data_IF_077829425292
#
_entry.id   IF_077829425292
#
_cell.length_a   1.000
_cell.length_b   1.000
_cell.length_c   1.000
_cell.angle_alpha   90.00
_cell.angle_beta   90.00
_cell.angle_gamma   90.00
#
_symmetry.space_group_name_H-M   'P 1'
#
loop_
_entity.id
_entity.type
_entity.pdbx_description
1 polymer ?
#
# COMPACT_ATOMS: atom_id res chain seq x y z
N UNK A 1 17.32 -39.92 -1.57
CA UNK A 1 16.42 -40.87 -0.90
C UNK A 1 15.37 -40.62 -0.58
N UNK A 2 14.38 -41.08 -1.72
CA UNK A 2 13.42 -41.84 -1.16
C UNK A 2 12.69 -42.16 -2.81
N UNK A 3 12.94 -43.40 -3.29
CA UNK A 3 12.28 -44.48 -4.08
C UNK A 3 10.66 -43.82 -3.83
N UNK A 4 9.84 -43.85 -4.80
CA UNK A 4 8.28 -44.22 -4.84
C UNK A 4 8.58 -45.89 -4.60
N UNK A 5 8.39 -46.82 -3.20
CA UNK A 5 8.23 -48.14 -3.45
C UNK A 5 6.48 -47.76 -3.64
N UNK A 6 6.15 -48.02 -4.73
CA UNK A 6 4.75 -48.87 -5.28
C UNK A 6 4.51 -49.98 -5.46
N UNK A 7 5.17 -51.24 -4.39
CA UNK A 7 4.81 -52.20 -4.67
C UNK A 7 4.92 -53.60 -3.68
N UNK A 8 4.56 -53.51 -2.69
CA UNK A 8 4.07 -55.06 -2.28
C UNK A 8 2.75 -55.20 -1.35
N UNK A 9 1.88 -56.18 -2.08
CA UNK A 9 0.71 -56.58 -1.06
C UNK A 9 -0.56 -56.24 -1.90
N UNK A 10 -0.74 -57.53 -2.36
CA UNK A 10 -2.33 -57.79 -3.16
C UNK A 10 -3.31 -57.34 -2.48
N UNK A 11 -4.25 -56.77 -2.88
CA UNK A 11 -5.77 -56.54 -2.88
C UNK A 11 -5.91 -55.81 -3.91
N UNK A 12 -6.94 -56.81 -5.17
CA UNK A 12 -7.74 -56.32 -6.03
C UNK A 12 -9.18 -54.97 -5.20
N UNK A 13 -8.89 -54.32 -5.74
CA UNK A 13 -10.03 -52.62 -5.55
C UNK A 13 -10.01 -52.15 -7.13
N UNK A 14 -10.89 -52.49 -7.53
CA UNK A 14 -10.87 -51.90 -9.01
C UNK A 14 -11.25 -50.39 -8.32
N UNK A 15 -10.43 -49.63 -8.74
CA UNK A 15 -10.58 -48.36 -8.90
C UNK A 15 -10.60 -48.43 -10.77
N UNK A 16 -11.89 -47.47 -11.43
CA UNK A 16 -12.28 -47.21 -12.62
C UNK A 16 -11.37 -46.21 -12.63
N UNK A 17 -10.52 -45.81 -13.25
CA UNK A 17 -9.53 -44.91 -13.95
C UNK A 17 -10.70 -44.20 -14.91
N UNK A 18 -11.29 -43.10 -15.14
CA UNK A 18 -11.98 -42.72 -16.41
C UNK A 18 -10.54 -42.08 -16.93
N UNK A 19 -10.18 -42.79 -18.12
CA UNK A 19 -9.68 -42.11 -19.20
C UNK A 19 -9.59 -40.77 -19.51
N UNK A 20 -9.32 -39.69 -18.53
CA UNK A 20 -9.05 -38.32 -19.19
C UNK A 20 -7.72 -38.11 -19.76
N UNK A 21 -7.69 -38.24 -21.39
CA UNK A 21 -6.62 -37.64 -21.87
C UNK A 21 -5.92 -36.07 -21.65
N UNK A 22 -4.97 -35.72 -20.62
CA UNK A 22 -4.68 -34.63 -20.54
C UNK A 22 -3.82 -34.48 -21.37
N UNK A 23 -3.92 -33.55 -22.56
CA UNK A 23 -2.84 -32.95 -23.61
C UNK A 23 -3.01 -31.75 -22.67
N UNK A 24 -1.54 -31.57 -22.34
CA UNK A 24 -0.86 -29.97 -22.03
C UNK A 24 0.07 -30.02 -23.45
N UNK A 25 0.22 -28.95 -23.90
CA UNK A 25 1.33 -28.73 -24.71
C UNK A 25 2.05 -29.66 -25.60
N UNK A 26 1.53 -30.39 -26.33
CA UNK A 26 2.04 -31.06 -27.39
C UNK A 26 3.41 -32.56 -27.39
N UNK A 27 3.27 -32.79 -25.85
CA UNK A 27 4.30 -33.71 -25.17
C UNK A 27 3.33 -34.81 -25.18
N UNK A 28 3.90 -36.11 -26.06
CA UNK A 28 2.71 -37.74 -25.44
C UNK A 28 4.45 -37.95 -24.71
N UNK A 29 3.86 -38.77 -23.41
CA UNK A 29 4.59 -39.27 -22.59
C UNK A 29 4.21 -40.84 -22.55
N UNK A 30 4.72 -41.04 -23.40
CA UNK A 30 4.78 -42.77 -23.78
C UNK A 30 5.63 -43.77 -21.89
N UNK A 31 4.73 -44.45 -21.74
CA UNK A 31 5.09 -44.62 -20.26
C UNK A 31 5.52 -46.54 -20.75
N UNK A 32 6.62 -46.79 -20.69
CA UNK A 32 7.02 -47.82 -20.77
C UNK A 32 6.48 -49.32 -20.53
N UNK A 33 6.00 -49.78 -21.59
CA UNK A 33 5.20 -51.23 -21.12
C UNK A 33 6.00 -52.41 -20.81
N UNK A 34 6.10 -52.62 -19.54
CA UNK A 34 7.04 -53.69 -18.88
C UNK A 34 6.38 -55.50 -19.54
N UNK A 35 6.45 -55.89 -20.56
CA UNK A 35 6.16 -57.57 -20.68
C UNK A 35 6.97 -58.41 -19.61
N UNK A 36 6.36 -58.66 -18.65
CA UNK A 36 6.88 -59.84 -18.12
C UNK A 36 7.17 -61.28 -18.89
N UNK A 37 8.22 -61.76 -19.82
CA UNK A 37 8.69 -62.85 -20.16
C UNK A 37 9.50 -62.97 -19.73
N UNK A 38 9.76 -64.27 -18.89
CA UNK A 38 10.90 -65.25 -18.79
C UNK A 38 11.93 -65.25 -20.01
N UNK A 39 12.85 -65.07 -20.48
CA UNK A 39 13.73 -65.51 -21.21
C UNK A 39 15.04 -65.77 -20.32
N UNK A 40 15.76 -67.42 -20.63
CA UNK A 40 16.61 -67.74 -20.01
C UNK A 40 18.27 -67.01 -20.39
N UNK A 41 18.70 -66.80 -19.85
CA UNK A 41 20.36 -66.15 -19.59
C UNK A 41 21.21 -66.67 -20.11
N UNK A 42 21.97 -65.98 -21.47
CA UNK A 42 22.78 -66.22 -21.83
C UNK A 42 24.33 -65.19 -22.44
N UNK A 43 24.76 -65.22 -21.59
CA UNK A 43 25.98 -63.82 -22.02
C UNK A 43 25.64 -63.14 -22.84
N UNK A 44 25.15 -61.24 -22.73
CA UNK A 44 25.49 -60.45 -23.16
C UNK A 44 26.32 -59.42 -22.68
N UNK A 45 27.48 -59.33 -22.17
CA UNK A 45 28.47 -58.24 -21.87
C UNK A 45 28.20 -57.15 -22.64
N UNK A 46 27.07 -56.35 -21.94
CA UNK A 46 26.32 -55.07 -22.20
C UNK A 46 27.51 -53.55 -21.53
N UNK A 47 28.28 -53.07 -22.48
CA UNK A 47 29.18 -51.95 -22.57
C UNK A 47 28.13 -50.97 -22.02
N UNK A 48 28.84 -50.65 -20.57
CA UNK A 48 27.97 -49.34 -19.46
C UNK A 48 28.43 -48.14 -20.64
N UNK A 49 27.46 -47.83 -21.58
CA UNK A 49 27.50 -46.21 -22.06
C UNK A 49 26.75 -45.64 -20.70
N UNK A 50 27.37 -44.34 -20.60
CA UNK A 50 27.13 -43.43 -19.47
C UNK A 50 25.41 -42.99 -19.86
N UNK A 51 24.74 -43.22 -18.79
CA UNK A 51 23.38 -42.90 -18.77
C UNK A 51 23.16 -41.11 -18.71
N UNK A 52 23.03 -40.47 -19.34
CA UNK A 52 22.72 -39.21 -19.94
C UNK A 52 21.51 -38.82 -18.10
N UNK A 53 22.37 -37.40 -17.64
CA UNK A 53 21.81 -37.14 -16.63
C UNK A 53 20.52 -36.47 -16.86
N UNK A 54 19.79 -37.05 -17.48
CA UNK A 54 18.02 -36.37 -17.26
C UNK A 54 17.44 -36.46 -16.11
N UNK A 55 17.67 -36.43 -14.83
CA UNK A 55 17.65 -36.46 -13.99
C UNK A 55 17.00 -34.79 -13.19
N UNK A 56 17.99 -34.00 -13.90
CA UNK A 56 17.91 -32.41 -13.19
C UNK A 56 16.75 -31.57 -14.07
N UNK A 57 16.39 -31.78 -14.98
CA UNK A 57 15.49 -31.17 -15.78
C UNK A 57 14.31 -31.62 -15.45
N UNK A 58 13.87 -32.99 -15.80
CA UNK A 58 12.59 -33.47 -14.59
C UNK A 58 12.18 -32.81 -13.60
N UNK A 59 13.16 -32.61 -12.84
CA UNK A 59 12.34 -32.34 -11.15
C UNK A 59 12.57 -30.63 -11.73
N UNK A 60 12.74 -30.12 -12.08
CA UNK A 60 12.50 -28.95 -12.18
C UNK A 60 11.50 -28.36 -13.51
N UNK A 61 10.83 -29.15 -14.14
CA UNK A 61 9.85 -29.03 -15.12
C UNK A 61 8.35 -29.69 -14.13
N UNK A 62 8.83 -30.55 -13.28
CA UNK A 62 7.82 -31.34 -12.29
C UNK A 62 7.47 -30.31 -11.27
N UNK A 63 8.56 -29.34 -10.67
CA UNK A 63 8.58 -28.54 -9.68
C UNK A 63 7.32 -27.16 -10.21
N UNK A 64 8.28 -26.80 -11.22
CA UNK A 64 7.03 -25.93 -11.81
C UNK A 64 5.70 -26.28 -12.41
N UNK A 65 5.36 -27.84 -12.89
CA UNK A 65 4.22 -28.14 -12.93
C UNK A 65 3.24 -27.81 -11.84
N UNK A 66 4.13 -28.65 -10.19
CA UNK A 66 3.38 -28.11 -9.00
C UNK A 66 3.19 -26.89 -8.42
N UNK A 67 4.16 -25.77 -8.73
CA UNK A 67 3.78 -24.49 -8.78
C UNK A 67 2.31 -24.11 -9.15
N UNK A 68 2.60 -24.46 -10.51
CA UNK A 68 1.46 -23.75 -11.73
C UNK A 68 -0.24 -24.33 -11.61
N UNK A 69 -0.36 -25.35 -10.67
CA UNK A 69 -0.99 -26.15 -10.26
C UNK A 69 -1.53 -25.14 -8.82
N UNK A 70 -0.68 -25.52 -7.94
CA UNK A 70 -0.74 -24.32 -6.57
C UNK A 70 -1.40 -22.99 -6.98
N UNK A 71 -0.62 -22.48 -8.23
CA UNK A 71 -1.05 -21.12 -8.20
C UNK A 71 -2.69 -21.02 -8.87
N UNK A 72 -2.91 -21.75 -10.06
CA UNK A 72 -4.32 -21.86 -10.27
C UNK A 72 -5.26 -22.26 -9.19
N UNK A 73 -5.02 -22.82 -8.34
CA UNK A 73 -6.04 -23.60 -7.29
C UNK A 73 -6.09 -21.98 -5.95
N UNK A 74 -5.01 -21.15 -5.85
CA UNK A 74 -5.03 -20.02 -5.19
C UNK A 74 -5.91 -18.92 -6.08
N UNK A 75 -5.60 -18.60 -7.45
CA UNK A 75 -6.51 -18.23 -8.10
C UNK A 75 -7.88 -18.24 -7.80
N UNK A 76 -8.47 -20.12 -7.80
CA UNK A 76 -9.96 -20.69 -8.38
C UNK A 76 -10.50 -20.02 -6.46
N UNK A 77 -9.49 -19.85 -5.72
CA UNK A 77 -10.09 -19.73 -4.75
C UNK A 77 -10.42 -18.12 -4.09
N UNK A 78 -9.60 -17.43 -4.46
CA UNK A 78 -9.57 -16.10 -4.76
C UNK A 78 -10.99 -15.51 -5.39
N UNK A 79 -11.07 -16.19 -6.49
CA UNK A 79 -11.96 -15.68 -7.56
C UNK A 79 -13.41 -16.30 -6.47
N UNK A 80 -13.61 -17.41 -6.15
CA UNK A 80 -15.07 -17.91 -5.46
C UNK A 80 -14.80 -17.07 -3.91
N UNK A 81 -13.83 -17.00 -3.58
CA UNK A 81 -14.20 -16.16 -2.06
C UNK A 81 -14.29 -14.75 -2.09
N UNK A 82 -14.17 -13.73 -3.67
CA UNK A 82 -14.94 -12.60 -3.66
C UNK A 82 -16.07 -12.73 -4.07
N UNK A 83 -16.54 -13.74 -4.80
CA UNK A 83 -18.28 -13.95 -5.17
C UNK A 83 -19.00 -14.61 -4.27
N UNK A 84 -18.70 -14.88 -3.14
CA UNK A 84 -19.30 -15.20 -1.96
C UNK A 84 -19.42 -14.11 -1.20
N UNK A 85 -19.01 -12.98 -1.24
CA UNK A 85 -18.31 -11.76 -0.56
C UNK A 85 -19.21 -10.62 -0.66
N UNK A 86 -19.71 -10.43 -1.95
CA UNK A 86 -19.76 -9.95 -2.83
C UNK A 86 -21.63 -10.36 -3.68
N UNK A 87 -22.32 -10.98 -3.08
CA UNK A 87 -23.60 -11.37 -3.67
C UNK A 87 -24.33 -10.52 -4.59
N UNK A 88 -24.61 -10.87 -5.82
CA UNK A 88 -25.04 -9.62 -6.98
C UNK A 88 -24.52 -8.58 -7.20
N UNK A 89 -23.15 -8.33 -7.11
CA UNK A 89 -22.27 -6.97 -7.60
C UNK A 89 -21.70 -7.69 -9.10
N UNK A 90 -21.53 -6.21 -9.59
CA UNK A 90 -20.38 -6.65 -11.18
C UNK A 90 -19.17 -6.91 -10.54
N UNK A 91 -18.86 -8.11 -10.97
CA UNK A 91 -17.03 -8.58 -10.85
C UNK A 91 -16.58 -8.14 -11.48
N UNK A 92 -15.66 -7.33 -11.51
CA UNK A 92 -14.32 -7.08 -13.56
C UNK A 92 -12.81 -7.74 -12.61
N UNK A 93 -12.74 -8.76 -13.76
CA UNK A 93 -11.16 -8.83 -13.58
C UNK A 93 -10.11 -7.50 -13.98
N UNK A 94 -9.23 -7.06 -13.23
CA UNK A 94 -8.32 -6.03 -13.22
C UNK A 94 -7.71 -6.48 -14.03
N UNK A 95 -6.13 -7.78 -12.94
CA UNK A 95 -5.42 -8.75 -13.63
C UNK A 95 -5.52 -9.92 -12.66
N UNK A 96 -4.55 -10.55 -13.22
CA UNK A 96 -4.65 -12.40 -12.36
C UNK A 96 -4.68 -11.76 -10.32
N UNK A 97 -5.19 -11.95 -9.90
CA UNK A 97 -5.41 -11.70 -8.17
C UNK A 97 -6.07 -10.18 -7.99
N UNK A 98 -6.19 -9.61 -9.03
CA UNK A 98 -7.07 -8.21 -8.28
C UNK A 98 -8.32 -8.01 -9.77
N UNK A 99 -9.15 -7.82 -8.77
CA UNK A 99 -10.78 -7.43 -8.90
C UNK A 99 -11.18 -6.26 -8.84
N UNK A 100 -11.96 -5.75 -10.06
CA UNK A 100 -13.09 -4.49 -9.37
C UNK A 100 -14.31 -4.89 -8.97
N UNK A 101 -14.33 -4.62 -8.19
CA UNK A 101 -16.37 -4.84 -7.55
C UNK A 101 -17.20 -3.64 -7.93
N UNK A 102 -18.50 -3.89 -8.34
CA UNK A 102 -19.19 -2.52 -7.97
C UNK A 102 -20.82 -2.88 -7.78
N UNK A 103 -21.18 -2.63 -6.78
CA UNK A 103 -22.59 -2.55 -6.08
C UNK A 103 -23.11 -1.68 -5.80
N UNK A 104 -24.39 -1.72 -5.22
CA UNK A 104 -25.16 -0.77 -4.72
C UNK A 104 -26.05 -2.59 -3.07
N UNK A 105 -25.81 -0.62 -1.96
CA UNK A 105 -26.75 -1.30 -0.99
C UNK A 105 -27.16 -0.15 -0.82
N UNK A 106 -28.51 -0.31 0.37
CA UNK A 106 -29.40 0.32 1.26
C UNK A 106 -28.93 0.59 2.13
N UNK A 107 -28.57 1.81 2.85
CA UNK A 107 -29.13 2.26 4.68
C UNK A 107 -29.84 2.88 4.60
N UNK A 108 -30.74 2.77 5.54
CA UNK A 108 -31.79 3.53 6.18
C UNK A 108 -33.09 3.95 4.50
N UNK A 109 -32.94 2.43 3.98
CA UNK A 109 -33.86 2.63 2.92
C UNK A 109 -33.21 3.83 1.72
N UNK A 110 -32.36 3.84 1.47
CA UNK A 110 -31.80 4.76 0.83
C UNK A 110 -30.28 4.61 -0.34
N UNK A 111 -30.03 4.70 -1.14
CA UNK A 111 -29.12 3.81 -2.04
C UNK A 111 -27.49 4.09 -1.73
N UNK A 112 -26.84 3.04 -1.74
CA UNK A 112 -25.32 4.01 -1.37
C UNK A 112 -24.87 2.92 -2.62
N UNK A 113 -23.74 3.57 -3.64
CA UNK A 113 -23.06 3.25 -4.84
C UNK A 113 -21.83 2.83 -4.15
N UNK A 114 -21.06 1.74 -4.48
CA UNK A 114 -19.81 1.04 -3.76
C UNK A 114 -18.83 0.77 -5.23
N UNK A 115 -17.48 1.10 -5.25
CA UNK A 115 -16.37 0.70 -5.63
C UNK A 115 -15.53 0.22 -5.15
N UNK A 116 -15.16 -1.17 -5.38
CA UNK A 116 -14.03 -1.83 -4.35
C UNK A 116 -12.86 -2.39 -5.43
N UNK A 117 -11.74 -2.06 -5.18
CA UNK A 117 -10.70 -3.22 -5.70
C UNK A 117 -10.30 -3.85 -4.60
N UNK A 118 -10.27 -5.02 -4.60
CA UNK A 118 -9.82 -6.10 -3.95
C UNK A 118 -8.77 -6.90 -4.27
N UNK A 119 -7.58 -7.19 -3.83
CA UNK A 119 -6.00 -7.82 -4.29
C UNK A 119 -5.64 -8.44 -3.35
N UNK A 120 -5.58 -9.99 -4.36
CA UNK A 120 -4.88 -10.92 -3.40
C UNK A 120 -2.98 -10.72 -3.67
N UNK A 121 -2.37 -10.25 -2.71
CA UNK A 121 -1.17 -10.11 -3.01
C UNK A 121 -0.05 -10.90 -2.90
N UNK A 122 -0.78 -12.66 -2.19
CA UNK A 122 0.23 -14.00 -2.73
C UNK A 122 -0.08 -14.06 -4.45
N UNK A 123 -1.19 -13.64 -5.01
CA UNK A 123 -1.04 -13.75 -6.72
C UNK A 123 -0.69 -13.22 -7.24
N UNK A 124 -0.82 -11.57 -7.34
CA UNK A 124 -0.99 -10.61 -7.69
C UNK A 124 0.63 -9.82 -7.68
N UNK A 125 1.35 -11.12 -7.64
CA UNK A 125 2.97 -10.47 -6.98
C UNK A 125 3.75 -9.54 -7.71
N UNK A 126 3.35 -8.78 -9.49
CA UNK A 126 4.42 -7.99 -10.12
C UNK A 126 3.23 -7.00 -9.89
N UNK A 127 2.77 -6.70 -8.75
CA UNK A 127 2.14 -5.31 -8.05
C UNK A 127 2.56 -4.85 -6.92
N UNK A 128 2.84 -3.92 -6.88
CA UNK A 128 2.91 -3.11 -5.20
C UNK A 128 1.50 -1.76 -5.26
N UNK A 129 1.37 -2.10 -3.79
CA UNK A 129 0.62 -0.92 -3.41
C UNK A 129 1.80 -0.04 -2.63
N UNK A 130 1.89 1.50 -2.98
CA UNK A 130 2.33 2.62 -2.67
C UNK A 130 1.12 3.77 -2.88
N UNK A 131 1.92 4.76 -1.57
CA UNK A 131 1.87 6.25 -2.27
C UNK A 131 2.16 6.85 -3.33
N UNK A 132 1.50 8.09 -3.78
CA UNK A 132 2.16 8.67 -5.24
C UNK A 132 1.86 9.96 -4.65
N UNK A 133 2.64 10.66 -4.93
CA UNK A 133 2.52 12.02 -5.18
C UNK A 133 1.91 13.07 -6.30
N UNK A 134 0.95 14.10 -6.33
CA UNK A 134 0.77 14.16 -7.74
C UNK A 134 1.94 14.86 -8.35
N UNK A 135 2.95 14.92 -7.80
CA UNK A 135 4.00 16.06 -8.55
C UNK A 135 4.52 14.40 -9.14
N UNK A 136 5.66 14.85 -10.40
CA UNK A 136 6.69 13.68 -11.03
C UNK A 136 8.45 14.37 -10.04
N UNK A 137 8.27 15.79 -9.60
CA UNK A 137 9.59 16.33 -9.13
C UNK A 137 9.43 16.42 -7.68
N UNK A 138 8.44 15.32 -6.97
CA UNK A 138 8.74 15.24 -5.70
C UNK A 138 8.14 16.59 -4.69
N UNK A 139 7.53 17.70 -5.54
CA UNK A 139 7.12 18.86 -4.88
C UNK A 139 5.77 18.38 -4.26
N UNK A 140 5.74 18.95 -3.23
CA UNK A 140 4.78 18.95 -2.11
C UNK A 140 3.60 19.94 -2.46
N UNK A 141 3.44 20.69 -3.04
CA UNK A 141 2.67 22.46 -3.14
C UNK A 141 2.65 21.80 -5.11
N UNK A 142 1.56 20.43 -4.96
CA UNK A 142 0.97 19.83 -6.14
C UNK A 142 -0.24 19.47 -5.95
N UNK A 143 -1.11 19.79 -7.19
CA UNK A 143 -2.39 18.58 -7.17
C UNK A 143 -2.39 18.44 -8.73
N UNK A 144 -3.08 17.10 -8.99
CA UNK A 144 -3.54 16.77 -10.32
C UNK A 144 -4.56 15.95 -10.00
N UNK A 145 -5.03 15.77 -11.54
CA UNK A 145 -5.91 14.63 -10.78
C UNK A 145 -5.47 12.61 -10.79
N UNK A 146 -6.53 11.95 -10.65
CA UNK A 146 -6.00 10.51 -10.18
C UNK A 146 -5.56 10.10 -11.55
N UNK A 147 -6.31 10.59 -12.60
CA UNK A 147 -5.62 9.73 -13.71
C UNK A 147 -4.48 10.06 -14.32
N UNK A 148 -3.93 11.51 -13.76
CA UNK A 148 -2.39 12.03 -14.37
C UNK A 148 -1.52 11.41 -13.54
N UNK A 149 -2.06 11.09 -12.18
CA UNK A 149 -1.14 10.24 -10.98
C UNK A 149 -1.03 8.81 -11.72
N UNK A 150 -1.72 8.40 -11.87
CA UNK A 150 -2.20 6.96 -11.93
C UNK A 150 -1.14 6.48 -13.47
N UNK A 151 -1.41 7.33 -14.41
CA UNK A 151 -0.66 7.31 -16.10
C UNK A 151 0.99 7.51 -15.10
N UNK A 152 1.32 8.56 -14.61
CA UNK A 152 2.74 8.83 -14.37
C UNK A 152 2.96 7.85 -13.86
N UNK A 153 2.79 7.21 -13.12
CA UNK A 153 3.09 5.62 -11.91
C UNK A 153 2.83 5.06 -12.42
N UNK A 154 2.40 4.38 -13.95
CA UNK A 154 2.19 3.00 -14.39
C UNK A 154 0.87 2.28 -14.01
N UNK A 155 0.40 3.04 -13.24
CA UNK A 155 -0.62 2.56 -12.07
C UNK A 155 -2.01 1.78 -12.74
N UNK A 156 -2.40 0.33 -12.30
CA UNK A 156 -3.66 -0.11 -12.90
C UNK A 156 -5.12 -0.10 -12.11
N UNK A 157 -4.54 0.38 -11.26
CA UNK A 157 -5.98 0.94 -10.40
C UNK A 157 -5.19 2.28 -9.00
N UNK A 158 -6.06 3.05 -8.57
CA UNK A 158 -6.25 3.56 -7.83
C UNK A 158 -6.97 4.62 -6.96
N UNK A 159 -6.64 5.37 -5.55
CA UNK A 159 -7.82 5.72 -5.23
C UNK A 159 -7.48 6.89 -4.50
N UNK A 160 -7.70 8.40 -3.96
CA UNK A 160 -7.36 9.37 -3.51
C UNK A 160 -6.64 9.22 -2.22
N UNK A 161 -5.62 9.98 -2.02
CA UNK A 161 -4.89 9.57 -0.85
C UNK A 161 -5.11 10.17 0.26
N UNK A 162 -4.19 10.61 1.30
CA UNK A 162 -4.79 11.38 2.77
C UNK A 162 -4.89 12.90 2.56
N UNK A 163 -5.67 13.35 3.48
CA UNK A 163 -5.95 15.08 3.46
C UNK A 163 -4.52 15.67 3.03
N UNK A 164 -5.48 17.03 2.99
CA UNK A 164 -4.33 17.61 2.32
C UNK A 164 -4.61 19.53 2.07
N UNK A 165 -3.94 20.29 2.37
CA UNK A 165 -4.37 21.71 2.54
C UNK A 165 -5.22 22.21 0.90
N UNK A 166 -6.18 22.20 0.76
CA UNK A 166 -6.40 22.97 -0.81
C UNK A 166 -5.90 23.70 -1.33
N UNK A 167 -5.37 24.68 -0.52
CA UNK A 167 -4.93 25.96 -1.40
C UNK A 167 -3.47 25.81 -2.05
N UNK A 168 -2.85 24.75 -0.79
CA UNK A 168 -0.69 24.55 -1.45
C UNK A 168 -1.02 23.19 -1.81
N UNK A 169 -2.01 22.00 -1.93
CA UNK A 169 -1.97 20.82 -1.93
C UNK A 169 -0.79 20.02 -1.08
N UNK A 170 -0.36 20.67 -0.26
CA UNK A 170 0.69 19.56 0.85
C UNK A 170 -0.81 18.84 1.32
N UNK A 171 0.14 17.20 1.94
CA UNK A 171 -0.21 16.50 2.58
C UNK A 171 -0.52 16.72 4.21
N UNK A 172 -1.64 16.45 4.80
CA UNK A 172 -1.56 16.67 6.40
C UNK A 172 -1.73 15.39 6.27
N UNK A 173 -0.55 14.72 6.98
CA UNK A 173 -0.38 13.47 7.88
C UNK A 173 0.89 13.30 7.92
N UNK A 174 1.32 11.64 8.47
CA UNK A 174 2.65 11.36 8.01
C UNK A 174 2.52 10.22 6.53
N UNK A 175 3.48 11.13 5.49
CA UNK A 175 3.71 10.39 4.24
C UNK A 175 5.27 10.02 3.82
N UNK A 176 5.47 8.84 3.86
CA UNK A 176 6.60 8.33 3.63
C UNK A 176 6.62 6.99 2.18
N UNK A 177 7.44 7.86 1.54
CA UNK A 177 7.11 6.84 -0.28
C UNK A 177 8.89 6.28 -0.10
N UNK A 178 9.42 5.23 -0.46
CA UNK A 178 10.15 4.22 -0.84
C UNK A 178 11.87 4.78 0.82
N UNK A 179 11.06 4.47 2.04
CA UNK A 179 11.61 4.82 3.21
C UNK A 179 11.80 6.24 3.20
N UNK A 180 11.55 7.10 2.13
CA UNK A 180 11.91 9.28 2.45
C UNK A 180 10.52 9.34 3.45
N UNK A 181 10.44 10.25 4.26
CA UNK A 181 9.47 10.65 5.27
C UNK A 181 8.84 12.01 4.37
N UNK A 182 8.32 12.18 3.51
CA UNK A 182 7.88 13.50 2.67
C UNK A 182 7.07 14.57 3.56
N UNK A 183 5.85 13.86 4.60
CA UNK A 183 5.27 14.62 5.78
C UNK A 183 5.07 14.23 7.02
N UNK A 184 5.60 14.61 8.06
CA UNK A 184 4.93 14.22 9.08
C UNK A 184 4.00 14.20 9.69
N UNK A 185 3.13 13.62 11.15
CA UNK A 185 1.69 13.39 11.70
C UNK A 185 1.64 14.67 11.88
N UNK A 186 -0.27 14.56 11.80
CA UNK A 186 -1.08 15.54 12.66
C UNK A 186 -2.28 14.97 13.60
N UNK A 187 -2.43 15.33 14.50
CA UNK A 187 -3.43 14.95 15.53
C UNK A 187 -3.51 13.82 16.01
N UNK A 188 -2.57 13.08 15.86
CA UNK A 188 -2.49 11.47 16.11
C UNK A 188 -3.17 11.09 15.34
N UNK A 189 -3.62 10.65 14.15
CA UNK A 189 -3.88 10.40 13.00
C UNK A 189 -3.41 8.84 12.61
N UNK A 190 -4.16 7.62 12.84
CA UNK A 190 -3.43 6.40 12.41
C UNK A 190 -3.13 6.42 10.63
N UNK A 191 -2.39 5.65 10.30
CA UNK A 191 -1.65 5.49 9.13
C UNK A 191 -1.55 3.78 8.62
N UNK A 192 -0.90 3.68 7.64
CA UNK A 192 -0.89 2.44 7.35
C UNK A 192 0.48 2.73 7.01
N UNK A 193 1.00 1.57 7.49
CA UNK A 193 2.40 1.25 7.07
C UNK A 193 2.08 -0.13 6.11
N UNK A 194 3.24 0.52 4.42
CA UNK A 194 3.31 -1.00 3.93
C UNK A 194 4.38 -1.48 4.13
N UNK A 195 4.49 -2.57 3.92
CA UNK A 195 5.86 -3.82 3.50
C UNK A 195 5.83 -4.49 2.43
N UNK A 196 7.11 -5.18 2.67
CA UNK A 196 6.84 -5.86 1.40
C UNK A 196 5.79 -7.41 1.54
N UNK A 197 4.69 -7.17 0.94
CA UNK A 197 3.92 -8.59 0.87
C UNK A 197 3.11 -8.45 2.47
N UNK A 198 2.67 -7.29 3.09
CA UNK A 198 2.52 -7.27 4.78
C UNK A 198 2.08 -5.96 4.93
N UNK A 199 0.52 -5.47 5.56
CA UNK A 199 0.23 -4.27 6.05
C UNK A 199 0.45 -4.36 7.50
N UNK A 200 0.36 -2.90 8.28
CA UNK A 200 -0.08 -2.39 9.75
C UNK A 200 -0.62 -1.44 9.48
N UNK A 201 -1.61 -0.78 10.80
CA UNK A 201 -2.07 0.35 11.27
C UNK A 201 -1.62 0.18 12.31
N UNK A 202 -1.37 1.91 12.63
CA UNK A 202 -0.54 2.71 14.06
C UNK A 202 -0.72 4.02 13.94
N UNK A 203 -1.31 4.58 14.93
CA UNK A 203 -1.32 5.79 15.18
C UNK A 203 0.43 6.09 15.03
N UNK A 204 0.88 7.10 14.43
CA UNK A 204 2.33 7.40 13.61
C UNK A 204 2.83 8.93 14.64
N UNK A 205 3.78 8.78 15.59
CA UNK A 205 4.21 9.99 15.65
C UNK A 205 5.35 10.15 15.39
N UNK A 206 6.19 11.22 15.35
CA UNK A 206 7.35 11.59 14.92
C UNK A 206 8.57 11.60 16.17
N UNK A 207 9.56 10.70 16.06
CA UNK A 207 10.48 11.19 16.51
C UNK A 207 11.92 11.40 16.54
N UNK A 208 12.06 12.89 16.29
CA UNK A 208 13.14 13.67 15.63
C UNK A 208 13.76 14.34 16.38
N UNK A 209 14.97 14.47 16.10
CA UNK A 209 15.63 15.46 16.84
C UNK A 209 16.73 16.44 15.85
N UNK A 210 17.24 17.19 16.17
CA UNK A 210 18.22 18.28 15.97
C UNK A 210 19.28 17.95 17.02
N UNK A 211 20.56 17.36 16.66
CA UNK A 211 21.76 17.05 17.27
C UNK A 211 22.63 17.41 17.32
N UNK A 212 23.55 18.02 18.12
CA UNK A 212 24.90 18.18 17.86
C UNK A 212 26.03 18.01 19.42
N UNK A 213 26.66 17.08 19.15
CA UNK A 213 27.48 16.19 20.10
C UNK A 213 26.44 15.76 20.83
N UNK A 214 26.11 15.91 22.46
CA UNK A 214 25.61 15.70 23.75
C UNK A 214 24.18 16.16 23.64
N UNK A 215 24.46 17.44 22.90
CA UNK A 215 22.70 18.26 23.13
C UNK A 215 22.15 17.26 21.96
N UNK A 216 20.64 18.03 22.10
CA UNK A 216 19.69 17.85 21.12
C UNK A 216 18.66 18.34 21.57
N UNK A 217 17.70 18.71 20.21
CA UNK A 217 16.52 19.27 20.71
C UNK A 217 15.28 18.71 20.00
N UNK A 218 14.18 18.44 20.51
CA UNK A 218 13.25 17.50 19.65
C UNK A 218 12.95 18.49 18.09
N UNK A 219 12.36 17.89 17.18
CA UNK A 219 12.24 18.67 16.07
C UNK A 219 10.64 18.46 16.17
N UNK A 220 9.72 18.87 16.00
CA UNK A 220 8.01 19.04 16.09
C UNK A 220 7.27 17.99 15.00
N UNK A 221 7.84 18.42 13.87
CA UNK A 221 7.36 17.78 12.37
C UNK A 221 8.23 18.24 11.55
N UNK A 222 8.01 17.69 10.17
CA UNK A 222 8.65 17.96 9.02
C UNK A 222 7.48 18.10 7.81
N UNK A 223 8.48 19.19 7.15
CA UNK A 223 7.33 19.30 5.94
C UNK A 223 5.91 19.90 6.26
N UNK A 224 5.58 20.73 7.14
CA UNK A 224 4.32 21.41 7.79
C UNK A 224 3.91 22.47 7.49
N UNK A 225 2.64 22.53 7.10
CA UNK A 225 2.10 24.26 6.65
C UNK A 225 1.83 24.84 8.07
N UNK A 226 1.69 24.46 9.10
CA UNK A 226 1.18 24.61 10.16
C UNK A 226 2.87 24.95 11.04
N UNK A 227 2.80 26.60 11.00
CA UNK A 227 4.15 26.61 11.90
C UNK A 227 3.42 27.38 13.45
N UNK A 228 3.90 27.21 14.66
CA UNK A 228 3.57 27.95 15.41
C UNK A 228 4.52 28.29 16.12
N UNK A 229 4.98 29.70 16.50
CA UNK A 229 6.05 30.18 17.17
C UNK A 229 6.60 29.36 18.12
N UNK A 230 6.41 27.82 19.16
CA UNK A 230 7.39 27.29 19.86
C UNK A 230 7.34 26.05 19.12
N UNK A 231 7.08 25.72 18.20
CA UNK A 231 7.59 24.89 17.21
C UNK A 231 9.18 24.41 16.40
N UNK A 232 9.51 23.63 16.52
CA UNK A 232 10.76 23.25 16.23
C UNK A 232 10.49 22.42 14.65
N UNK A 233 10.49 22.87 13.51
CA UNK A 233 10.08 22.30 11.97
C UNK A 233 11.57 21.73 10.89
N UNK A 234 11.48 21.00 10.60
CA UNK A 234 12.44 20.80 10.11
C UNK A 234 11.97 21.23 8.21
N UNK A 235 12.36 21.35 7.31
CA UNK A 235 12.05 21.72 5.86
C UNK A 235 12.93 20.67 4.91
N UNK A 236 12.40 20.43 4.32
CA UNK A 236 13.74 19.50 2.67
C UNK A 236 13.09 20.01 1.54
N UNK A 237 14.00 20.09 0.25
CA UNK A 237 13.67 19.85 -0.87
C UNK A 237 12.20 19.65 -1.29
N UNK A 238 12.05 19.04 -0.61
CA UNK A 238 10.12 18.17 -1.29
C UNK A 238 9.63 19.57 -0.85
N UNK A 239 9.80 20.25 0.37
CA UNK A 239 8.51 21.35 0.31
C UNK A 239 8.90 22.45 -0.52
N UNK A 240 10.00 22.96 -1.31
CA UNK A 240 10.21 23.49 -2.05
C UNK A 240 11.76 23.94 -2.02
N UNK A 241 12.11 25.20 -3.07
CA UNK A 241 13.30 25.78 -3.03
C UNK A 241 13.61 26.50 -1.76
N UNK A 242 13.17 27.32 -1.02
CA UNK A 242 12.85 28.00 0.04
C UNK A 242 12.03 27.56 1.33
N UNK A 243 12.23 27.60 2.57
CA UNK A 243 11.77 27.63 3.77
C UNK A 243 10.54 28.62 3.60
N UNK A 244 10.27 28.41 4.78
CA UNK A 244 8.92 29.52 5.17
C UNK A 244 9.41 30.53 5.81
N UNK A 245 8.77 31.55 5.72
CA UNK A 245 8.78 32.91 7.38
C UNK A 245 8.46 32.09 8.18
N UNK A 246 9.69 32.70 8.86
CA UNK A 246 9.32 32.16 10.25
C UNK A 246 8.21 32.78 11.00
N UNK A 247 7.91 32.25 12.43
CA UNK A 247 6.98 33.11 12.96
C UNK A 247 7.78 34.05 13.55
N UNK A 248 6.71 34.81 14.49
CA UNK A 248 7.61 36.08 15.58
C UNK A 248 8.45 35.31 16.17
N UNK A 249 9.71 36.26 16.62
CA UNK A 249 10.73 35.21 17.39
C UNK A 249 11.75 34.03 16.99
N UNK A 250 10.94 33.76 15.44
CA UNK A 250 11.55 32.58 14.62
C UNK A 250 13.05 33.01 14.17
N UNK A 251 13.77 31.46 13.80
CA UNK A 251 15.11 31.62 13.31
C UNK A 251 15.35 30.25 12.26
N UNK A 252 15.97 30.61 11.35
CA UNK A 252 16.49 29.45 10.57
C UNK A 252 18.14 29.26 10.32
N UNK A 253 18.03 27.93 10.42
CA UNK A 253 19.51 27.56 10.16
C UNK A 253 19.67 26.22 8.87
N UNK A 254 19.77 26.61 7.59
CA UNK A 254 20.46 25.89 7.13
C UNK A 254 21.75 24.84 7.07
N UNK A 255 21.48 23.33 6.83
CA UNK A 255 21.95 22.57 7.57
C UNK A 255 22.78 21.40 5.74
N UNK A 256 23.77 21.54 5.79
CA UNK A 256 24.20 20.27 4.63
C UNK A 256 25.77 19.69 5.20
N UNK A 257 25.62 18.54 4.85
CA UNK A 257 26.84 17.31 5.22
C UNK A 257 27.06 17.80 6.72
N UNK A 258 26.50 17.27 7.65
CA UNK A 258 26.23 18.12 9.34
C UNK A 258 26.90 19.39 9.54
N UNK A 259 26.78 20.41 8.45
CA UNK A 259 27.32 21.73 9.00
C UNK A 259 26.27 22.29 8.92
N UNK A 260 25.94 23.81 9.77
CA UNK A 260 25.24 25.07 9.13
C UNK A 260 26.22 25.61 7.91
N UNK A 261 25.70 25.71 7.05
CA UNK A 261 26.11 26.44 5.68
C UNK A 261 25.39 27.89 5.86
N UNK A 262 24.34 28.18 5.67
CA UNK A 262 23.89 29.42 6.34
C UNK A 262 22.96 29.82 7.63
N UNK A 263 22.42 30.86 8.39
CA UNK A 263 21.73 31.24 9.06
C UNK A 263 21.38 32.52 9.22
N UNK A 264 20.02 32.79 9.49
CA UNK A 264 18.96 33.97 9.55
C UNK A 264 17.34 34.36 9.91
N UNK A 265 17.07 34.76 9.95
CA UNK A 265 15.42 35.90 10.35
C UNK A 265 14.13 35.62 9.43
N UNK A 266 15.59 35.62 8.20
CA UNK A 266 14.69 35.42 6.69
C UNK A 266 14.13 33.82 6.20
N UNK A 267 13.77 33.89 5.11
CA UNK A 267 13.48 32.55 5.05
C UNK A 267 14.81 32.06 4.00
N UNK A 268 15.64 31.33 4.05
CA UNK A 268 16.69 30.48 3.49
C UNK A 268 16.49 29.33 2.43
N UNK A 269 17.12 29.11 1.54
CA UNK A 269 17.26 28.37 0.69
C UNK A 269 17.41 26.80 1.39
N UNK A 270 16.73 26.04 0.91
CA UNK A 270 16.73 24.35 1.69
C UNK A 270 18.03 23.69 0.54
N UNK A 271 19.00 23.49 1.49
CA UNK A 271 20.17 22.74 -0.01
C UNK A 271 19.68 21.31 0.35
N UNK A 272 20.03 20.69 -1.23
CA UNK A 272 19.79 20.00 -1.87
C UNK A 272 20.83 18.80 -0.79
N UNK A 273 19.68 17.46 -0.45
CA UNK A 273 20.14 16.61 0.08
C UNK A 273 20.50 17.19 2.18
N UNK A 274 20.10 18.20 2.16
CA UNK A 274 19.83 18.91 3.21
C UNK A 274 18.77 19.50 3.88
N UNK A 275 18.61 20.39 5.02
CA UNK A 275 17.63 20.77 5.55
C UNK A 275 17.59 22.11 6.21
N UNK A 276 16.70 22.62 6.53
CA UNK A 276 16.05 24.27 7.10
C UNK A 276 15.84 24.01 8.14
N UNK A 277 16.36 24.05 9.32
CA UNK A 277 15.42 23.94 10.73
C UNK A 277 15.02 25.75 11.21
N UNK A 278 13.51 25.86 10.66
CA UNK A 278 12.85 26.33 11.64
C UNK A 278 12.52 26.55 13.07
N UNK A 279 12.95 27.38 14.22
CA UNK A 279 12.38 27.20 15.63
C UNK A 279 12.59 28.92 16.32
N UNK A 280 12.45 28.49 17.30
CA UNK A 280 12.45 29.81 18.41
C UNK A 280 14.36 30.16 18.18
N UNK A 281 14.32 31.34 18.26
CA UNK A 281 15.92 31.50 18.68
C UNK A 281 16.69 31.11 19.31
N UNK A 282 16.11 31.25 20.89
CA UNK A 282 16.90 30.70 22.14
C UNK A 282 17.43 29.10 21.56
N UNK A 283 16.12 28.61 20.69
CA UNK A 283 16.73 26.81 20.82
C UNK A 283 17.93 26.74 20.11
N UNK A 284 17.72 27.88 18.90
CA UNK A 284 19.17 27.54 17.58
C UNK A 284 20.15 28.18 18.12
N UNK A 285 20.29 29.05 19.20
CA UNK A 285 21.46 29.49 19.35
C UNK A 285 22.73 28.78 20.11
N UNK A 286 22.38 27.78 20.75
CA UNK A 286 23.26 26.59 20.95
C UNK A 286 24.07 26.23 19.71
N UNK A 287 23.14 25.73 18.44
CA UNK A 287 23.67 25.48 17.51
C UNK A 287 24.73 26.26 16.63
N UNK A 288 24.44 27.47 16.87
CA UNK A 288 24.77 28.56 16.13
C UNK A 288 26.35 28.90 16.78
N UNK A 289 26.51 28.55 18.26
CA UNK A 289 27.98 28.58 18.64
C UNK A 289 29.19 27.75 17.75
N UNK A 290 28.36 26.66 17.58
CA UNK A 290 29.75 25.32 17.32
C UNK A 290 29.35 25.25 15.74
N UNK A 291 28.37 25.73 14.92
CA UNK A 291 28.22 25.42 13.33
C UNK A 291 28.84 23.82 13.24
N UNK A 292 29.36 22.77 13.74
CA UNK A 292 29.68 21.79 13.03
C UNK A 292 29.32 20.45 14.28
N UNK A 293 29.49 19.15 13.66
CA UNK A 293 28.63 18.13 13.54
C UNK A 293 27.35 18.38 14.23
N UNK A 294 26.51 18.82 13.11
CA UNK A 294 24.90 19.06 13.53
C UNK A 294 24.48 18.07 12.60
N UNK A 295 23.55 17.00 13.29
CA UNK A 295 22.78 16.10 12.58
C UNK A 295 21.31 16.53 12.85
N UNK A 296 20.66 15.69 11.92
CA UNK A 296 19.10 15.39 11.73
C UNK A 296 18.51 14.40 12.05
N UNK A 297 17.99 13.79 12.73
CA UNK A 297 17.58 12.14 12.80
C UNK A 297 16.06 12.32 12.97
N UNK A 298 15.19 11.81 12.63
CA UNK A 298 13.99 11.71 11.81
C UNK A 298 14.05 10.36 11.53
N UNK A 299 12.76 9.11 12.42
CA UNK A 299 12.04 8.31 12.82
C UNK A 299 11.00 8.42 13.08
N UNK A 300 10.04 7.56 13.07
CA UNK A 300 8.85 7.23 13.14
C UNK A 300 8.44 6.43 14.82
N UNK A 301 7.48 6.38 15.42
CA UNK A 301 6.89 5.92 16.69
C UNK A 301 5.22 5.35 16.70
N UNK A 302 5.13 4.01 16.07
CA UNK A 302 6.02 3.24 16.45
C UNK A 302 7.41 2.49 15.01
N UNK A 303 8.35 2.64 15.39
CA UNK A 303 9.05 2.37 14.21
C UNK A 303 9.45 0.80 14.10
N UNK A 304 8.77 1.32 12.47
CA UNK A 304 8.68 -0.04 11.65
C UNK A 304 9.64 -0.09 10.85
N UNK A 305 10.16 -1.02 11.52
CA UNK A 305 11.28 -1.70 10.82
C UNK A 305 11.28 -2.47 9.37
N UNK A 306 12.02 -2.03 8.00
CA UNK A 306 11.43 -2.42 6.89
C UNK A 306 10.29 -1.93 6.03
N UNK A 307 9.71 -1.24 6.74
CA UNK A 307 8.39 -0.54 6.11
C UNK A 307 8.77 0.50 5.07
N UNK A 308 8.87 0.25 3.73
CA UNK A 308 8.65 0.98 2.58
C UNK A 308 7.79 2.31 2.89
N UNK A 309 6.42 2.34 2.95
CA UNK A 309 5.98 3.15 2.95
C UNK A 309 4.95 3.61 3.80
N UNK A 310 4.45 4.84 4.30
CA UNK A 310 3.59 5.01 5.13
C UNK A 310 2.29 5.93 4.70
N UNK A 311 1.18 5.62 4.69
CA UNK A 311 -0.18 6.77 4.24
C UNK A 311 -0.37 6.83 5.55
N UNK A 312 -0.83 8.40 5.91
CA UNK A 312 -1.86 9.15 6.60
C UNK A 312 -3.31 8.92 6.25
N UNK A 313 -4.29 8.53 7.44
CA UNK A 313 -5.26 8.92 7.26
C UNK A 313 -6.11 9.13 8.62
N UNK A 314 -7.82 8.46 8.76
CA UNK A 314 -8.35 8.50 9.58
C UNK A 314 -9.69 9.03 9.87
N UNK A 315 -10.85 8.48 10.89
CA UNK A 315 -9.80 7.71 11.79
C UNK A 315 -9.83 6.29 11.60
N UNK A 316 -9.51 5.66 12.24
CA UNK A 316 -9.55 4.05 12.22
C UNK A 316 -11.24 3.78 11.64
N UNK A 317 -11.56 2.26 11.40
CA UNK A 317 -12.71 1.68 10.67
C UNK A 317 -12.96 0.33 11.46
N UNK A 318 -12.19 0.04 11.62
CA UNK A 318 -11.75 -1.49 11.99
C UNK A 318 -10.63 -1.87 12.68
N UNK A 319 -10.20 -2.38 13.67
CA UNK A 319 -9.05 -2.62 14.44
C UNK A 319 -9.08 -3.86 15.23
N UNK A 320 -8.08 -4.60 14.97
CA UNK A 320 -8.27 -5.95 15.39
C UNK A 320 -9.47 -6.46 15.34
N UNK A 321 -10.38 -6.73 13.87
CA UNK A 321 -11.71 -7.21 13.52
C UNK A 321 -13.08 -6.74 14.39
N UNK A 322 -12.62 -5.53 15.30
CA UNK A 322 -13.88 -5.14 15.41
C UNK A 322 -13.85 -3.58 14.94
N UNK A 323 -15.13 -3.24 14.92
CA UNK A 323 -15.56 -1.96 14.56
C UNK A 323 -14.75 -0.78 15.45
N UNK A 324 -13.76 0.03 15.02
CA UNK A 324 -13.62 0.82 15.77
C UNK A 324 -13.49 2.63 15.16
N UNK A 325 -14.02 3.26 15.41
CA UNK A 325 -14.52 4.49 15.20
C UNK A 325 -13.63 5.73 15.73
N UNK A 326 -12.79 6.28 15.80
CA UNK A 326 -11.87 6.39 17.20
C UNK A 326 -11.96 8.84 16.90
N UNK A 327 -12.88 8.74 15.74
CA UNK A 327 -13.10 10.19 15.52
C UNK A 327 -12.60 11.48 16.41
N UNK A 328 -13.02 11.51 17.12
CA UNK A 328 -12.78 12.38 18.33
C UNK A 328 -11.26 12.55 18.89
N UNK A 329 -10.88 11.33 19.08
CA UNK A 329 -9.32 11.17 19.23
C UNK A 329 -8.47 11.67 18.27
N UNK A 330 -8.91 11.57 16.92
CA UNK A 330 -8.20 11.87 15.76
C UNK A 330 -8.59 13.66 15.16
N UNK A 331 -9.51 14.14 16.35
CA UNK A 331 -10.21 15.77 15.83
C UNK A 331 -10.50 15.88 14.70
N UNK A 332 -11.30 14.58 13.78
CA UNK A 332 -12.16 14.68 12.99
C UNK A 332 -13.87 14.85 12.88
N UNK A 333 -14.14 15.01 13.73
CA UNK A 333 -15.79 15.15 14.40
C UNK A 333 -16.53 15.59 13.35
N UNK A 334 -15.65 16.92 12.58
CA UNK A 334 -16.47 17.51 11.08
C UNK A 334 -16.92 17.02 10.55
N UNK A 335 -16.50 15.75 9.50
CA UNK A 335 -16.60 14.41 9.33
C UNK A 335 -17.40 13.68 8.79
N UNK A 336 -18.46 13.35 10.46
CA UNK A 336 -19.13 12.23 10.79
C UNK A 336 -20.43 12.36 9.88
N UNK A 337 -20.79 13.36 9.44
CA UNK A 337 -22.09 12.73 8.40
C UNK A 337 -22.11 11.79 7.34
N UNK A 338 -22.68 11.76 6.73
CA UNK A 338 -23.08 10.94 5.14
C UNK A 338 -22.49 11.47 4.47
N UNK A 339 -21.31 10.88 3.69
CA UNK A 339 -20.24 11.84 2.65
C UNK A 339 -20.25 10.55 1.40
N UNK A 340 -19.48 11.19 0.37
CA UNK A 340 -18.77 10.17 -0.71
C UNK A 340 -17.68 10.01 0.37
N UNK A 341 -17.15 8.77 0.79
CA UNK A 341 -15.63 8.15 1.29
C UNK A 341 -14.70 7.27 0.60
N UNK A 342 -13.50 7.36 1.11
CA UNK A 342 -12.54 6.46 0.78
C UNK A 342 -11.76 5.74 1.83
N UNK A 343 -11.68 4.45 1.57
CA UNK A 343 -10.91 3.86 2.43
C UNK A 343 -10.16 2.54 2.06
N UNK A 344 -9.12 2.47 2.74
CA UNK A 344 -8.34 1.28 2.47
C UNK A 344 -8.64 0.31 3.99
N UNK A 345 -8.23 -1.06 3.66
CA UNK A 345 -8.37 -2.18 4.90
C UNK A 345 -7.52 -3.47 4.12
N UNK A 346 -7.41 -4.10 5.03
CA UNK A 346 -6.82 -5.53 4.81
C UNK A 346 -7.35 -7.09 5.46
N UNK A 347 -7.28 -7.89 5.14
CA UNK A 347 -7.78 -8.98 5.75
C UNK A 347 -7.21 -10.08 6.23
N UNK A 348 -6.96 -11.20 7.46
CA UNK A 348 -6.09 -11.43 7.80
C UNK A 348 -4.92 -12.24 7.36
N UNK A 349 -5.26 -12.18 5.94
CA UNK A 349 -4.29 -13.29 4.85
C UNK A 349 -3.98 -12.08 3.50
N UNK A 350 -3.87 -10.90 4.50
CA UNK A 350 -3.16 -10.14 3.74
C UNK A 350 -4.02 -9.46 2.44
N UNK A 351 -4.89 -9.91 2.03
CA UNK A 351 -6.12 -9.51 0.65
C UNK A 351 -6.15 -7.86 0.88
N UNK A 352 -5.73 -7.20 0.21
CA UNK A 352 -6.18 -6.15 0.46
C UNK A 352 -7.00 -5.05 0.12
N UNK A 353 -7.99 -4.41 0.19
CA UNK A 353 -9.38 -3.95 0.09
C UNK A 353 -9.38 -2.19 -0.03
N UNK A 354 -9.39 -1.84 -1.15
CA UNK A 354 -9.58 -0.25 -1.43
C UNK A 354 -11.04 0.12 -1.85
N UNK A 355 -11.87 0.67 -1.35
CA UNK A 355 -13.31 0.59 -0.92
C UNK A 355 -13.44 2.43 -1.12
N UNK A 356 -14.13 3.06 -2.56
CA UNK A 356 -15.13 4.33 -2.90
C UNK A 356 -16.39 4.30 -2.65
N UNK A 357 -16.73 4.84 -2.24
CA UNK A 357 -18.40 5.20 -2.17
C UNK A 357 -18.90 6.82 -2.52
N UNK A 358 -19.80 6.46 -3.65
CA UNK A 358 -20.59 7.84 -4.03
C UNK A 358 -21.27 8.16 -3.34
N UNK A 359 -21.54 9.53 -3.07
CA UNK A 359 -22.77 10.19 -2.13
C UNK A 359 -22.83 11.67 -2.47
N UNK A 360 -23.89 12.20 -1.88
CA UNK A 360 -24.19 13.55 -1.86
C UNK A 360 -25.51 13.61 -3.38
N UNK A 361 -25.88 12.75 -3.39
CA UNK A 361 -26.74 12.70 -4.84
C UNK A 361 -27.39 11.64 -4.54
N UNK A 362 -29.03 11.49 -5.39
CA UNK A 362 -30.19 10.76 -5.30
C UNK A 362 -29.75 9.39 -5.35
N UNK A 363 -29.20 8.85 -5.96
CA UNK A 363 -28.57 7.66 -6.57
C UNK A 363 -27.62 7.27 -5.91
N UNK A 364 -26.63 7.84 -4.46
CA UNK A 364 -26.12 7.63 -3.67
C UNK A 364 -25.76 8.76 -2.67
N UNK A 365 -26.14 8.26 -1.15
CA UNK A 365 -26.53 9.34 -0.47
C UNK A 365 -25.09 9.26 0.49
N UNK A 366 -24.25 8.51 -0.05
CA UNK A 366 -23.14 8.29 0.90
C UNK A 366 -23.28 7.88 1.94
N UNK A 367 -22.02 7.55 3.55
CA UNK A 367 -22.21 6.50 4.03
C UNK A 367 -21.48 7.70 5.60
N UNK A 368 -21.64 7.52 6.58
CA UNK A 368 -21.57 7.74 7.94
C UNK A 368 -20.07 6.83 8.28
N UNK A 369 -18.98 7.26 8.86
CA UNK A 369 -17.78 6.75 9.17
C UNK A 369 -18.41 5.37 9.95
N UNK A 370 -19.28 5.09 10.82
CA UNK A 370 -20.26 3.93 11.03
C UNK A 370 -20.50 2.97 10.30
N UNK A 371 -21.21 3.33 9.27
CA UNK A 371 -21.87 2.35 8.43
C UNK A 371 -20.58 1.91 7.27
N UNK A 372 -19.48 2.65 6.88
CA UNK A 372 -18.72 2.30 6.29
C UNK A 372 -17.64 1.48 7.21
N UNK A 373 -17.03 1.76 8.36
CA UNK A 373 -16.44 1.30 9.64
C UNK A 373 -17.69 -0.90 8.97
N UNK A 374 -18.88 -0.70 9.58
CA UNK A 374 -19.51 -1.82 9.79
C UNK A 374 -19.42 -2.74 8.15
N UNK A 375 -19.25 -1.82 7.35
CA UNK A 375 -19.07 -2.37 5.40
C UNK A 375 -17.81 -3.07 5.50
N UNK A 376 -16.23 -2.50 6.13
CA UNK A 376 -15.05 -2.73 5.74
C UNK A 376 -14.92 -3.94 6.68
N UNK A 377 -15.76 -4.17 7.42
CA UNK A 377 -15.66 -5.29 8.69
C UNK A 377 -16.60 -6.67 8.20
N UNK A 378 -17.09 -6.05 7.39
CA UNK A 378 -18.43 -7.26 6.74
C UNK A 378 -17.88 -7.45 5.88
N UNK A 379 -16.76 -7.32 4.87
CA UNK A 379 -15.99 -7.76 3.74
C UNK A 379 -14.76 -8.11 4.19
N UNK A 380 -14.70 -7.97 5.80
CA UNK A 380 -13.27 -9.51 6.14
C UNK A 380 -11.86 -8.61 6.24
N UNK A 381 -12.36 -7.31 6.73
CA UNK A 381 -11.17 -6.56 7.14
C UNK A 381 -10.70 -6.82 8.51
N UNK A 382 -9.33 -7.03 8.80
CA UNK A 382 -9.05 -7.19 10.12
C UNK A 382 -8.33 -5.85 10.56
N UNK A 383 -8.10 -4.83 9.69
CA UNK A 383 -7.67 -3.66 9.87
C UNK A 383 -8.03 -2.90 8.75
N UNK A 384 -9.12 -1.21 9.48
CA UNK A 384 -9.38 -0.61 8.38
C UNK A 384 -9.13 0.87 8.73
N UNK A 385 -8.94 1.74 7.56
CA UNK A 385 -8.44 3.07 7.88
C UNK A 385 -9.31 4.15 6.83
N UNK A 386 -10.10 5.42 7.35
CA UNK A 386 -10.14 6.03 6.29
C UNK A 386 -9.51 6.94 5.99
N UNK A 387 -9.51 7.16 4.55
CA UNK A 387 -8.31 8.22 3.58
C UNK A 387 -9.01 9.62 3.67
N UNK A 388 -8.68 10.69 2.91
CA UNK A 388 -9.60 11.68 2.38
C UNK A 388 -10.79 11.06 1.82
N UNK A 389 -11.98 12.06 1.79
CA UNK A 389 -13.29 12.01 2.03
C UNK A 389 -13.79 13.33 0.97
N UNK A 390 -15.47 12.91 0.50
CA UNK A 390 -16.04 14.13 0.67
C UNK A 390 -15.70 14.31 -1.33
N UNK A 391 -15.27 15.76 -1.59
CA UNK A 391 -14.96 16.17 -3.08
C UNK A 391 -13.78 15.41 -3.36
N UNK A 392 -12.83 14.74 -2.61
CA UNK A 392 -11.59 14.27 -3.09
C UNK A 392 -11.64 12.59 -3.78
N UNK A 393 -13.07 11.95 -3.20
CA UNK A 393 -13.33 10.92 -3.42
C UNK A 393 -13.45 10.33 -5.00
N UNK A 394 -12.68 9.45 -4.87
CA UNK A 394 -12.36 8.86 -6.69
C UNK A 394 -11.43 7.48 -6.80
N UNK A 395 -12.18 6.91 -7.78
CA UNK A 395 -11.43 5.81 -7.92
C UNK A 395 -11.14 5.65 -9.25
N UNK A 396 -9.76 5.01 -10.15
CA UNK A 396 -9.22 5.10 -11.47
C UNK A 396 -8.86 3.52 -10.99
N UNK A 397 -9.45 2.56 -12.34
CA UNK A 397 -9.09 1.58 -13.12
C UNK A 397 -8.91 1.41 -14.27
N UNK A 398 -7.47 1.02 -14.88
CA UNK A 398 -7.35 0.84 -15.96
C UNK A 398 -8.09 1.52 -17.04
N UNK A 399 -7.30 3.21 -16.91
CA UNK A 399 -7.69 4.01 -17.75
C UNK A 399 -8.92 4.67 -17.61
N UNK A 400 -9.84 4.63 -16.53
CA UNK A 400 -11.01 4.86 -16.14
C UNK A 400 -11.41 5.34 -14.65
N UNK A 401 -11.91 6.61 -14.82
CA UNK A 401 -12.66 7.09 -13.37
C UNK A 401 -14.12 5.93 -13.12
N UNK A 402 -14.03 4.90 -12.48
CA UNK A 402 -14.90 4.04 -12.25
C UNK A 402 -15.90 4.40 -11.48
N UNK A 403 -16.27 5.79 -10.28
CA UNK A 403 -16.88 5.90 -9.55
C UNK A 403 -17.52 7.34 -10.06
N UNK A 404 -18.35 7.67 -9.28
CA UNK A 404 -19.47 8.76 -9.89
C UNK A 404 -18.90 10.37 -8.59
N UNK A 405 -17.47 10.73 -8.92
CA UNK A 405 -17.22 12.14 -7.99
C UNK A 405 -17.98 12.97 -8.12
N UNK A 406 -18.09 14.07 -7.38
CA UNK A 406 -18.73 15.63 -7.50
C UNK A 406 -18.33 16.50 -8.83
N UNK A 407 -17.39 16.00 -9.54
CA UNK A 407 -16.90 16.81 -10.22
C UNK A 407 -16.04 15.81 -11.37
N UNK A 408 -16.94 15.39 -12.99
CA UNK A 408 -16.11 14.50 -13.79
C UNK A 408 -14.64 14.65 -13.65
N UNK A 409 -14.34 13.19 -13.76
CA UNK A 409 -12.81 12.84 -13.43
C UNK A 409 -12.32 13.27 -12.25
N UNK A 410 -12.91 13.82 -11.59
CA UNK A 410 -12.63 13.71 -9.91
C UNK A 410 -12.26 15.64 -9.80
N UNK A 411 -11.68 15.52 -8.77
CA UNK A 411 -10.85 16.94 -8.67
C UNK A 411 -9.05 17.03 -8.50
N UNK A 412 -8.45 18.07 -8.47
CA UNK A 412 -7.22 17.56 -8.21
C UNK A 412 -6.78 17.55 -6.88
N UNK A 413 -6.37 16.33 -6.96
CA UNK A 413 -5.41 15.79 -5.42
C UNK A 413 -4.23 15.86 -5.38
N UNK A 414 -3.65 15.92 -3.91
CA UNK A 414 -2.66 16.33 -3.97
C UNK A 414 -1.13 14.60 -3.75
N UNK A 415 -2.27 13.50 -3.28
CA UNK A 415 -1.09 12.07 -3.57
C UNK A 415 -2.42 11.35 -3.36
N UNK A 416 -2.04 10.28 -4.10
CA UNK A 416 -3.44 8.64 -4.33
C UNK A 416 -2.36 8.19 -3.70
N UNK A 417 -2.91 6.69 -3.50
CA UNK A 417 -2.80 5.20 -3.31
C UNK A 417 -2.72 4.56 -4.57
N UNK A 418 -1.65 4.09 -4.76
CA UNK A 418 -1.69 3.34 -6.05
C UNK A 418 -1.79 1.65 -6.18
N UNK A 419 -1.75 1.18 -7.36
CA UNK A 419 -1.57 -0.15 -7.33
C UNK A 419 -0.72 -0.07 -8.81
N UNK A 420 0.66 -0.23 -8.42
CA UNK A 420 1.51 -0.34 -9.76
C UNK A 420 2.34 -1.20 -10.05
N UNK A 421 3.01 -1.39 -10.90
CA UNK A 421 3.84 -2.43 -11.57
C UNK A 421 5.49 -2.48 -10.91
N UNK A 422 5.46 -3.36 -10.10
CA UNK A 422 7.07 -3.41 -9.05
C UNK A 422 8.80 -3.01 -10.25
#
# INVERSE_FOLDING_TARGET
MDTLDLYTENNYSTAKFSNQLLIVGGLVLLLPFIFNNPIMADDITVAHAPVPVIKVESNKIYQQMMDDISDESKIQKFNDSVKRKYPGALIKDIDTGIKHIKLTKYYDGKPVRINIVEIDNSIAKKYELRPALSSNTDNLHSKRTITTIAKNTNSIAAVNGTFFKPQTGVPLGTLMIDNKIYTGPIYNRVALGIFDGKYETARVELNAKLNMGNYSIKIDNINQPRMLSSYTLAYTREWGAKAPVSPKYGYQIAIKDNKIVNSSSNPLDIPEGGYVIVAPYRALQPFLASKNNISVDIKTNPEWKDVKHIISGGPYLVKDSNVYVDINAQKLSAIGGKNPRTAIGYTKNNTLIMVVVDGRENQSVGMTLVQLANFMKSVGCTNAINLDGGGSTVMYVNGQVVNNPAFKGGIAISNALVIARK
#
